data_IF_193136683332
#
_entry.id   IF_193136683332
#
_cell.length_a   1.000
_cell.length_b   1.000
_cell.length_c   1.000
_cell.angle_alpha   90.00
_cell.angle_beta   90.00
_cell.angle_gamma   90.00
#
_symmetry.space_group_name_H-M   'P 1'
#
loop_
_entity.id
_entity.type
_entity.pdbx_description
1 polymer ?
#
# COMPACT_ATOMS: atom_id res chain seq x y z
N UNK A 1 -12.70 -12.37 -17.74
CA UNK A 1 -12.11 -10.78 -17.34
C UNK A 1 -13.16 -9.83 -16.35
N UNK A 2 -12.87 -9.62 -15.63
CA UNK A 2 -13.42 -8.29 -14.85
C UNK A 2 -13.53 -7.24 -15.13
N UNK A 3 -14.36 -6.73 -15.70
CA UNK A 3 -14.71 -5.14 -16.07
C UNK A 3 -13.63 -4.06 -15.26
N UNK A 4 -13.88 -4.33 -13.90
CA UNK A 4 -12.94 -3.55 -12.70
C UNK A 4 -11.49 -3.78 -12.86
N UNK A 5 -11.02 -4.58 -13.52
CA UNK A 5 -9.58 -4.67 -13.94
C UNK A 5 -9.22 -3.92 -14.83
N UNK A 6 -9.97 -3.89 -16.24
CA UNK A 6 -9.82 -3.20 -17.30
C UNK A 6 -9.94 -1.87 -17.08
N UNK A 7 -11.04 -1.54 -16.00
CA UNK A 7 -10.75 -0.18 -16.09
C UNK A 7 -9.97 0.18 -15.21
N UNK A 8 -9.60 0.05 -13.88
CA UNK A 8 -8.26 0.06 -13.80
C UNK A 8 -6.91 0.26 -14.04
N UNK A 9 -6.89 -0.81 -15.04
CA UNK A 9 -5.62 -0.38 -16.16
C UNK A 9 -5.71 0.85 -16.90
N UNK A 10 -6.69 1.18 -17.36
CA UNK A 10 -6.91 2.53 -18.37
C UNK A 10 -7.02 3.50 -16.99
N UNK A 11 -7.49 3.43 -16.14
CA UNK A 11 -7.70 4.79 -15.48
C UNK A 11 -5.89 4.82 -14.68
N UNK A 12 -5.08 3.69 -14.45
CA UNK A 12 -3.65 3.79 -14.04
C UNK A 12 -3.09 4.50 -15.38
N UNK A 13 -3.04 4.10 -16.31
CA UNK A 13 -2.64 4.91 -17.79
C UNK A 13 -3.00 6.12 -17.55
N UNK A 14 -4.28 7.16 -17.43
CA UNK A 14 -4.75 8.33 -17.58
C UNK A 14 -3.88 9.11 -16.13
N UNK A 15 -3.65 8.27 -15.16
CA UNK A 15 -3.04 8.90 -14.03
C UNK A 15 -1.67 9.29 -14.10
N UNK A 16 -1.47 8.83 -15.34
CA UNK A 16 0.25 9.49 -15.67
C UNK A 16 0.21 11.05 -16.41
N UNK A 17 -1.20 10.92 -16.86
CA UNK A 17 -1.47 12.48 -17.23
C UNK A 17 -2.07 13.70 -16.27
N UNK A 18 -2.43 13.14 -14.92
CA UNK A 18 -2.59 13.79 -14.13
C UNK A 18 -1.76 15.05 -13.42
N UNK A 19 -1.89 16.45 -13.76
CA UNK A 19 -1.10 17.23 -13.25
C UNK A 19 -0.76 17.49 -12.08
N UNK A 20 -1.69 16.97 -10.97
CA UNK A 20 -0.64 16.49 -9.44
C UNK A 20 1.14 15.82 -9.81
N UNK A 21 1.45 14.77 -11.02
CA UNK A 21 1.77 13.78 -10.85
C UNK A 21 2.92 15.14 -11.48
N UNK A 22 2.60 15.80 -12.27
CA UNK A 22 3.64 16.76 -13.35
C UNK A 22 4.30 17.68 -12.48
N UNK A 23 3.44 18.29 -11.33
CA UNK A 23 3.64 19.41 -10.69
C UNK A 23 5.05 18.99 -9.21
N UNK A 24 4.64 17.64 -8.83
CA UNK A 24 5.35 16.47 -7.87
C UNK A 24 6.66 16.49 -8.44
N UNK A 25 7.04 15.99 -10.07
CA UNK A 25 8.18 15.79 -10.27
C UNK A 25 9.12 17.45 -10.61
N UNK A 26 8.36 18.27 -11.15
CA UNK A 26 8.99 19.71 -10.61
C UNK A 26 10.10 20.17 -9.49
N UNK A 27 8.78 19.93 -8.81
CA UNK A 27 9.27 19.96 -6.99
C UNK A 27 10.40 19.68 -6.59
N UNK A 28 10.42 18.17 -7.07
CA UNK A 28 11.90 17.12 -6.66
C UNK A 28 13.04 17.98 -7.70
N UNK A 29 12.84 18.82 -8.29
CA UNK A 29 13.93 18.71 -9.61
C UNK A 29 14.96 19.74 -9.01
N UNK A 30 16.33 19.00 -8.47
CA UNK A 30 17.31 19.76 -8.43
C UNK A 30 17.94 20.90 -9.42
N UNK A 31 18.01 20.51 -10.96
CA UNK A 31 18.40 21.33 -11.60
C UNK A 31 17.97 20.55 -12.97
N UNK A 32 17.63 20.74 -14.13
CA UNK A 32 18.20 20.48 -15.25
C UNK A 32 18.15 18.51 -15.64
N UNK A 33 17.11 18.21 -15.45
CA UNK A 33 17.04 16.92 -15.70
C UNK A 33 17.23 15.92 -14.53
N UNK A 34 17.88 16.37 -13.12
CA UNK A 34 18.14 15.69 -11.63
C UNK A 34 17.16 16.00 -10.97
N UNK A 35 16.37 14.46 -10.43
CA UNK A 35 15.80 15.26 -9.54
C UNK A 35 15.85 14.35 -8.41
N UNK A 36 15.72 14.90 -7.18
CA UNK A 36 15.77 14.44 -5.81
C UNK A 36 15.02 13.42 -5.41
N UNK A 37 15.75 12.09 -4.74
CA UNK A 37 14.74 10.93 -4.38
C UNK A 37 13.84 11.23 -2.58
N UNK A 38 13.40 11.29 -2.23
CA UNK A 38 12.37 11.98 -1.38
C UNK A 38 13.21 10.56 -0.10
N UNK A 39 13.49 9.18 0.21
CA UNK A 39 14.37 8.29 0.41
C UNK A 39 16.15 8.89 1.32
N UNK A 40 16.70 8.77 -0.27
CA UNK A 40 17.74 8.64 -0.16
C UNK A 40 18.66 9.95 -0.35
N UNK A 41 17.79 10.98 -0.80
CA UNK A 41 18.17 12.22 -1.46
C UNK A 41 19.34 12.67 -1.53
N UNK A 42 19.79 11.73 -2.81
CA UNK A 42 20.30 11.68 -3.75
C UNK A 42 19.61 12.15 -5.27
N UNK A 43 20.31 12.92 -6.14
CA UNK A 43 20.19 13.35 -7.21
C UNK A 43 19.61 12.12 -8.58
N UNK A 44 18.67 11.89 -9.10
CA UNK A 44 19.13 10.97 -10.36
C UNK A 44 18.17 11.39 -11.97
N UNK A 45 18.89 10.64 -12.42
CA UNK A 45 17.80 11.31 -13.67
C UNK A 45 16.96 10.54 -14.67
N UNK A 46 16.00 11.49 -15.55
CA UNK A 46 15.20 10.10 -16.10
C UNK A 46 15.90 8.87 -16.61
N UNK A 47 14.68 7.71 -16.37
CA UNK A 47 15.12 6.27 -16.22
C UNK A 47 15.31 5.67 -14.70
N UNK A 48 16.65 6.85 -14.11
CA UNK A 48 16.65 6.04 -12.50
C UNK A 48 15.82 6.45 -12.00
N UNK A 49 15.30 6.93 -11.74
CA UNK A 49 13.83 7.44 -10.87
C UNK A 49 12.35 7.17 -11.35
N UNK A 50 11.37 6.79 -10.00
CA UNK A 50 10.13 6.26 -10.43
C UNK A 50 9.52 7.69 -9.44
N UNK A 51 8.04 8.29 -9.82
CA UNK A 51 7.15 9.13 -9.54
C UNK A 51 5.90 8.07 -9.23
N UNK A 52 6.13 8.11 -7.87
CA UNK A 52 5.00 7.14 -6.60
C UNK A 52 4.26 8.08 -5.85
N UNK A 53 3.64 7.09 -5.47
CA UNK A 53 2.52 8.10 -4.34
C UNK A 53 3.26 7.13 -2.75
N UNK A 54 2.70 8.62 -2.10
CA UNK A 54 3.58 8.26 -0.65
C UNK A 54 2.60 7.14 -0.08
N UNK A 55 1.48 7.25 -0.17
CA UNK A 55 0.40 5.80 0.64
C UNK A 55 -0.07 5.18 -0.84
N UNK A 56 0.16 4.19 -0.49
CA UNK A 56 0.11 3.40 -2.02
C UNK A 56 -2.25 3.30 -2.36
N UNK A 57 -1.80 3.26 -3.63
CA UNK A 57 -3.20 3.21 -4.22
C UNK A 57 -3.79 1.93 -3.87
N UNK A 58 -3.42 0.78 -3.19
CA UNK A 58 -3.99 -0.13 -2.87
C UNK A 58 -3.79 -0.30 -1.43
N UNK A 59 -4.49 -0.21 -0.74
CA UNK A 59 -4.67 -0.19 0.64
C UNK A 59 -3.66 -1.74 1.05
N UNK A 60 -2.79 -1.51 2.21
CA UNK A 60 -1.88 -2.33 3.07
C UNK A 60 -2.87 -3.51 3.92
N UNK A 61 -3.40 -2.47 5.15
CA UNK A 61 -4.46 -3.09 5.61
C UNK A 61 -5.50 -3.35 5.03
N UNK A 62 -5.81 -4.85 5.05
CA UNK A 62 -7.07 -5.63 4.30
C UNK A 62 -8.33 -5.36 5.17
N UNK A 63 -8.43 -4.63 5.68
CA UNK A 63 -9.46 -3.91 6.19
C UNK A 63 -10.38 -3.21 5.42
N UNK A 64 -10.37 -2.24 4.79
CA UNK A 64 -11.52 -1.73 3.84
C UNK A 64 -11.89 -2.68 2.21
N UNK A 65 -12.36 -4.09 3.08
CA UNK A 65 -13.49 -4.88 2.31
C UNK A 65 -14.72 -4.56 3.25
N UNK A 66 -15.39 -4.18 1.73
CA UNK A 66 -17.04 -4.12 2.36
C UNK A 66 -17.29 -5.26 2.94
N UNK A 67 -18.16 -5.15 4.32
CA UNK A 67 -18.84 -5.75 4.98
C UNK A 67 -19.44 -7.61 3.72
N UNK A 68 -19.75 -6.70 2.86
CA UNK A 68 -21.14 -8.04 2.47
C UNK A 68 -20.13 -8.46 1.08
N UNK A 69 -18.70 -7.16 0.84
CA UNK A 69 -17.41 -8.07 -0.53
C UNK A 69 -16.35 -8.36 -0.16
N UNK A 70 -15.46 -9.86 0.51
CA UNK A 70 -14.13 -9.27 1.00
C UNK A 70 -12.96 -9.16 -0.31
N UNK A 71 -13.35 -8.83 -1.32
CA UNK A 71 -12.55 -8.60 -2.18
C UNK A 71 -12.30 -7.25 -2.76
N UNK A 72 -12.99 -6.25 -2.45
CA UNK A 72 -12.74 -5.03 -3.41
C UNK A 72 -12.61 -3.78 -2.36
N UNK A 73 -11.88 -3.16 -2.70
CA UNK A 73 -11.16 -1.42 -2.39
C UNK A 73 -12.36 -0.71 -2.94
N UNK A 74 -13.38 0.37 -1.90
CA UNK A 74 -14.12 0.88 -2.51
C UNK A 74 -13.90 1.62 -4.09
N UNK A 75 -14.28 2.23 -4.97
CA UNK A 75 -14.03 2.36 -5.98
C UNK A 75 -13.71 4.12 -6.17
N UNK A 76 -14.76 4.27 -5.56
CA UNK A 76 -14.24 5.76 -4.95
C UNK A 76 -13.09 6.20 -4.52
N UNK A 77 -12.90 6.02 -3.16
CA UNK A 77 -11.90 4.97 -2.54
C UNK A 77 -9.95 5.01 -3.39
N UNK A 78 -10.33 3.93 -4.50
CA UNK A 78 -9.43 3.63 -5.43
C UNK A 78 -9.53 5.01 -6.41
N UNK A 79 -9.86 6.09 -6.91
CA UNK A 79 -10.23 7.14 -7.46
C UNK A 79 -9.50 8.23 -6.81
N UNK A 80 -9.75 8.50 -5.63
CA UNK A 80 -9.22 9.36 -4.19
C UNK A 80 -7.60 9.19 -4.06
N UNK A 81 -7.25 7.81 -3.99
CA UNK A 81 -6.00 7.70 -4.10
C UNK A 81 -5.05 7.25 -5.39
N UNK A 82 -5.95 7.62 -6.12
CA UNK A 82 -4.88 7.39 -7.51
C UNK A 82 -4.65 8.86 -7.85
N UNK A 83 -5.62 9.56 -7.77
CA UNK A 83 -5.72 11.26 -8.47
C UNK A 83 -5.69 12.04 -7.57
N UNK A 84 -4.20 12.45 -6.69
CA UNK A 84 -4.05 13.09 -5.50
C UNK A 84 -3.18 14.46 -5.66
N UNK A 85 -2.92 15.20 -4.55
CA UNK A 85 -2.93 17.01 -4.83
C UNK A 85 -1.10 16.32 -4.96
N UNK A 86 -0.14 17.39 -5.63
CA UNK A 86 1.50 17.08 -5.88
C UNK A 86 1.87 16.51 -4.34
N UNK A 87 1.76 17.22 -3.11
CA UNK A 87 2.50 16.77 -1.72
C UNK A 87 2.15 15.10 -1.63
N UNK A 88 0.97 14.29 -2.36
CA UNK A 88 0.83 13.08 -1.77
C UNK A 88 2.00 11.99 -3.06
N UNK A 89 2.96 13.06 -3.83
CA UNK A 89 3.59 11.96 -4.38
C UNK A 89 4.83 12.06 -3.99
N UNK A 90 5.66 11.19 -4.62
CA UNK A 90 7.25 10.92 -4.05
C UNK A 90 8.01 10.98 -5.50
N UNK A 91 9.44 11.38 -5.82
CA UNK A 91 10.26 10.90 -6.47
C UNK A 91 10.91 10.17 -5.74
N UNK A 92 11.16 8.69 -6.05
CA UNK A 92 12.06 7.90 -5.64
C UNK A 92 13.05 6.92 -6.41
N UNK A 93 14.36 6.72 -6.37
CA UNK A 93 15.48 6.10 -7.36
C UNK A 93 14.86 4.50 -6.94
N UNK A 94 15.02 3.71 -8.35
CA UNK A 94 14.75 2.55 -8.59
C UNK A 94 14.94 1.50 -7.46
N UNK A 95 16.05 1.75 -6.79
CA UNK A 95 16.13 1.17 -5.68
C UNK A 95 15.53 1.19 -4.75
N UNK A 96 15.06 2.65 -4.24
CA UNK A 96 14.15 2.72 -3.07
C UNK A 96 12.61 2.26 -3.18
N UNK A 97 12.32 2.60 -4.29
CA UNK A 97 10.76 2.22 -5.12
C UNK A 97 11.14 0.59 -5.11
N UNK A 98 12.05 0.28 -5.50
CA UNK A 98 11.52 -1.49 -5.25
C UNK A 98 11.84 -1.85 -3.77
N UNK A 99 12.28 -1.41 -2.93
CA UNK A 99 12.40 -1.36 -1.88
C UNK A 99 10.98 -0.85 -0.70
N UNK A 100 10.50 -0.02 -1.36
CA UNK A 100 8.99 0.41 -0.78
C UNK A 100 7.90 -0.52 -1.19
N UNK A 101 8.24 -1.17 -2.81
CA UNK A 101 6.90 -2.38 -3.56
C UNK A 101 6.94 -3.32 -2.46
N UNK A 102 8.46 -4.07 -2.18
CA UNK A 102 8.52 -5.23 -1.42
C UNK A 102 7.90 -5.01 0.04
N UNK A 103 8.44 -4.07 0.52
CA UNK A 103 7.87 -4.34 2.14
C UNK A 103 5.93 -3.83 1.85
N UNK A 104 5.48 -2.90 1.19
CA UNK A 104 4.12 -2.95 0.85
C UNK A 104 3.32 -4.32 0.75
N UNK A 105 3.99 -4.92 -0.56
CA UNK A 105 3.60 -6.51 -0.86
C UNK A 105 3.86 -7.74 0.24
N UNK A 106 4.88 -7.48 1.69
CA UNK A 106 5.05 -8.62 2.14
C UNK A 106 4.31 -8.05 3.05
N UNK A 107 3.29 -6.66 3.74
CA UNK A 107 2.56 -6.26 4.78
C UNK A 107 1.36 -6.42 3.99
N UNK A 108 0.99 -6.49 2.85
CA UNK A 108 -0.30 -7.09 1.96
C UNK A 108 -0.59 -8.49 1.91
N UNK A 109 0.53 -9.17 1.83
CA UNK A 109 0.81 -10.87 2.71
C UNK A 109 0.48 -10.89 3.55
N UNK A 110 1.50 -10.71 4.77
CA UNK A 110 1.02 -10.61 6.20
C UNK A 110 -0.80 -10.17 6.80
N UNK A 111 -1.44 -9.19 6.19
CA UNK A 111 -2.52 -8.96 6.66
C UNK A 111 -3.43 -9.98 5.81
N UNK A 112 -3.24 -10.38 4.50
CA UNK A 112 -3.82 -11.62 4.13
C UNK A 112 -3.94 -12.63 5.17
N UNK A 113 -2.91 -13.17 5.48
CA UNK A 113 -2.83 -14.45 6.56
C UNK A 113 -2.94 -14.45 7.86
N UNK A 114 -3.06 -13.01 8.18
CA UNK A 114 -3.20 -12.82 9.89
C UNK A 114 -5.25 -12.99 9.57
N UNK A 115 -5.58 -12.93 8.43
CA UNK A 115 -7.16 -12.96 8.30
C UNK A 115 -7.45 -14.37 8.10
N UNK A 116 -6.63 -15.42 7.73
CA UNK A 116 -6.61 -16.98 7.93
C UNK A 116 -6.88 -17.12 8.98
N UNK A 117 -6.19 -16.86 10.09
CA UNK A 117 -6.10 -17.43 11.24
C UNK A 117 -7.59 -17.39 11.67
N UNK A 118 -7.67 -18.71 12.42
CA UNK A 118 -9.11 -19.21 13.03
C UNK A 118 -9.22 -18.33 14.06
N UNK A 119 -10.00 -17.19 14.10
CA UNK A 119 -10.48 -17.04 15.34
C UNK A 119 -10.65 -17.12 16.70
N UNK A 120 -9.90 -17.58 17.29
CA UNK A 120 -9.77 -18.26 18.65
C UNK A 120 -11.06 -18.03 19.36
N UNK A 121 -12.40 -19.30 19.26
CA UNK A 121 -13.27 -18.87 19.77
C UNK A 121 -13.80 -18.57 21.58
N UNK A 122 -14.63 -18.08 21.88
CA UNK A 122 -14.63 -17.98 23.05
C UNK A 122 -14.51 -19.10 24.20
N UNK A 123 -15.05 -20.50 23.39
CA UNK A 123 -14.61 -21.63 23.78
C UNK A 123 -13.12 -22.08 24.17
N UNK A 124 -12.82 -21.95 23.01
CA UNK A 124 -10.98 -22.15 23.09
C UNK A 124 -10.62 -21.09 23.92
N UNK A 125 -10.51 -19.95 24.32
CA UNK A 125 -10.30 -18.83 25.09
C UNK A 125 -10.68 -19.20 26.61
N UNK A 126 -11.55 -19.78 26.85
CA UNK A 126 -12.35 -20.27 28.31
C UNK A 126 -11.43 -21.26 28.64
N UNK A 127 -11.05 -22.56 27.59
CA UNK A 127 -10.70 -23.99 27.82
C UNK A 127 -8.89 -23.68 28.08
N UNK A 128 -8.14 -22.54 27.54
CA UNK A 128 -6.65 -22.55 27.92
C UNK A 128 -6.26 -21.81 28.90
N UNK A 129 -7.51 -20.69 29.43
CA UNK A 129 -7.79 -20.16 30.76
C UNK A 129 -8.28 -21.18 31.52
N UNK A 130 -8.48 -22.02 31.55
CA UNK A 130 -8.82 -23.39 32.57
C UNK A 130 -7.36 -24.09 32.96
N UNK A 131 -6.96 -24.70 31.63
CA UNK A 131 -5.63 -25.45 31.70
C UNK A 131 -4.53 -25.04 32.35
N UNK A 132 -4.65 -23.19 32.20
CA UNK A 132 -3.47 -22.11 33.09
C UNK A 132 -3.61 -22.38 34.34
N UNK A 133 -4.90 -22.53 34.85
CA UNK A 133 -5.35 -22.17 36.15
C UNK A 133 -4.82 -23.97 36.56
N UNK A 134 -5.28 -24.97 35.89
CA UNK A 134 -4.94 -26.15 36.24
C UNK A 134 -3.11 -26.17 36.45
N UNK A 135 -2.12 -25.94 35.48
CA UNK A 135 -0.94 -25.78 35.88
C UNK A 135 0.01 -25.29 36.70
N UNK A 136 -1.16 -24.18 37.24
CA UNK A 136 -0.52 -23.65 37.97
C UNK A 136 -0.85 -23.60 39.58
N UNK A 137 -1.55 -24.97 39.81
CA UNK A 137 -1.98 -25.30 41.06
C UNK A 137 -0.13 -26.52 41.35
N UNK A 138 -0.10 -27.12 40.27
CA UNK A 138 0.72 -27.97 40.25
C UNK A 138 1.73 -28.11 40.39
N UNK A 139 2.19 -26.14 40.80
CA UNK A 139 3.45 -25.96 40.93
C UNK A 139 3.47 -25.16 42.50
#
# INVERSE_FOLDING_TARGET
PHIDSWVKAKLRKISVQWPGRTIAMGLARIERGLYKCANCKKGFRKGHFHLDHIESVIPMDGEKKRKNDPKRVDFNEYLDRLFVPPEKYQVLCVFCHETKSTLENSMRQYYKDEKKKPKKTKLGQKLIKSLKEVVKKDK
#
